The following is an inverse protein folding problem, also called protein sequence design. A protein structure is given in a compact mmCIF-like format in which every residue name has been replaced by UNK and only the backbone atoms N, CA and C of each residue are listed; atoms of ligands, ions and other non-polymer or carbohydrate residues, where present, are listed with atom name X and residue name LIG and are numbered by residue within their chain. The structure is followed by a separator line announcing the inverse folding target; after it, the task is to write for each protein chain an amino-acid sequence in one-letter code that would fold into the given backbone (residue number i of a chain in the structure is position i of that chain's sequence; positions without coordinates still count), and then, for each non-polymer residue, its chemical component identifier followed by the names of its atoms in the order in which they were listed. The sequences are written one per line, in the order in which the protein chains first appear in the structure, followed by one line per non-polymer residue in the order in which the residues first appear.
data_IF_412341636290
#
_entry.id   IF_412341636290
#
_cell.length_a   1.000
_cell.length_b   1.000
_cell.length_c   1.000
_cell.angle_alpha   90.00
_cell.angle_beta   90.00
_cell.angle_gamma   90.00
#
_symmetry.space_group_name_H-M   'P 1'
#
loop_
_entity.id
_entity.type
_entity.pdbx_description
1 polymer ?
#
# COMPACT_ATOMS: atom_id res chain seq x y z
N UNK A 1 19.92 15.83 -21.72
CA UNK A 1 20.31 16.26 -20.52
C UNK A 1 19.54 15.08 -19.06
N UNK A 2 19.74 14.16 -19.32
CA UNK A 2 18.73 13.33 -18.11
C UNK A 2 18.48 13.93 -16.82
N UNK A 3 17.28 14.28 -16.58
CA UNK A 3 16.94 15.30 -15.44
C UNK A 3 17.09 14.54 -14.52
N UNK A 4 17.58 13.82 -14.00
CA UNK A 4 17.67 12.91 -12.95
C UNK A 4 17.17 13.99 -11.39
N UNK A 5 15.94 14.42 -11.23
CA UNK A 5 15.71 14.79 -10.32
C UNK A 5 15.63 14.25 -8.63
N UNK A 6 15.83 12.78 -9.02
CA UNK A 6 16.27 11.90 -7.54
C UNK A 6 17.59 11.55 -6.85
N UNK A 7 18.60 12.37 -7.76
CA UNK A 7 19.99 12.94 -7.13
C UNK A 7 20.19 13.80 -6.59
N UNK A 8 19.99 14.02 -5.06
CA UNK A 8 20.81 14.72 -4.07
C UNK A 8 20.32 14.94 -2.79
N UNK A 9 21.24 14.22 -2.05
CA UNK A 9 21.66 14.54 -0.83
C UNK A 9 22.74 13.57 -0.59
N UNK A 10 24.45 14.02 -1.08
CA UNK A 10 25.37 13.29 -0.81
C UNK A 10 25.64 13.26 0.97
N UNK A 11 25.27 12.14 1.65
CA UNK A 11 25.46 12.39 2.95
C UNK A 11 26.81 11.56 3.26
N UNK A 12 27.66 12.45 3.69
CA UNK A 12 29.10 11.46 3.42
C UNK A 12 29.06 10.67 5.00
N UNK A 13 29.08 9.37 4.06
CA UNK A 13 28.95 8.21 5.89
C UNK A 13 30.23 7.43 5.03
N UNK A 14 30.97 7.24 6.09
CA UNK A 14 31.71 6.32 5.89
C UNK A 14 31.65 4.84 5.74
N UNK A 15 32.75 4.07 4.67
CA UNK A 15 32.60 3.20 4.39
C UNK A 15 32.38 1.77 5.13
N UNK A 16 31.21 1.75 5.78
CA UNK A 16 31.27 0.44 6.78
C UNK A 16 31.27 -0.63 5.79
N UNK A 17 32.20 -1.39 5.99
CA UNK A 17 32.08 -2.96 5.64
C UNK A 17 32.07 -4.06 5.96
N UNK A 18 30.72 -4.25 5.64
CA UNK A 18 30.04 -5.29 6.54
C UNK A 18 30.39 -6.80 5.95
N UNK A 19 31.29 -7.31 6.36
CA UNK A 19 31.81 -8.47 5.90
C UNK A 19 30.22 -9.39 5.51
N UNK A 20 30.81 -9.74 3.78
CA UNK A 20 29.90 -11.29 3.43
C UNK A 20 29.91 -12.26 4.16
N UNK A 21 30.58 -12.60 5.64
CA UNK A 21 30.62 -14.44 5.72
C UNK A 21 29.42 -14.72 6.20
N UNK A 22 28.57 -15.66 6.35
CA UNK A 22 27.91 -16.45 6.78
C UNK A 22 28.80 -17.48 7.82
N UNK A 23 28.24 -17.77 8.96
CA UNK A 23 28.49 -19.16 9.82
C UNK A 23 29.11 -20.04 8.96
N UNK A 24 27.85 -20.46 8.29
CA UNK A 24 28.63 -21.72 7.01
C UNK A 24 30.13 -21.53 6.01
N UNK A 25 30.81 -20.21 6.23
CA UNK A 25 31.87 -20.02 5.28
C UNK A 25 32.06 -20.53 3.66
N UNK A 26 30.35 -19.76 3.35
CA UNK A 26 29.90 -19.51 1.90
C UNK A 26 29.36 -18.46 1.61
N UNK A 27 30.35 -18.13 0.37
CA UNK A 27 30.31 -16.76 -0.12
C UNK A 27 28.75 -16.00 -0.61
N UNK A 28 29.15 -14.93 -0.34
CA UNK A 28 27.49 -14.39 -1.07
C UNK A 28 25.99 -14.96 -0.12
N UNK A 29 26.52 -15.87 0.83
CA UNK A 29 25.52 -16.15 1.53
C UNK A 29 25.42 -15.37 2.98
N UNK A 30 24.24 -15.03 3.58
CA UNK A 30 23.81 -14.39 4.75
C UNK A 30 23.11 -15.20 5.40
N UNK A 31 23.08 -15.98 6.87
CA UNK A 31 22.41 -17.11 7.31
C UNK A 31 21.36 -16.02 7.79
N UNK A 32 20.23 -16.36 7.70
CA UNK A 32 18.83 -15.95 8.47
C UNK A 32 19.21 -15.01 10.09
N UNK A 33 19.03 -13.87 10.17
CA UNK A 33 18.74 -13.67 11.08
C UNK A 33 17.73 -13.95 12.14
N UNK A 34 17.60 -14.48 13.10
CA UNK A 34 16.62 -14.89 13.67
C UNK A 34 16.01 -13.66 14.61
N UNK A 35 15.35 -13.21 14.31
CA UNK A 35 14.30 -12.22 15.15
C UNK A 35 14.04 -12.77 16.29
N UNK A 36 14.86 -12.50 16.97
CA UNK A 36 13.93 -12.84 18.37
C UNK A 36 12.75 -12.00 18.82
N UNK A 37 11.60 -12.54 18.79
CA UNK A 37 10.66 -12.14 19.38
C UNK A 37 10.17 -11.84 20.41
N UNK A 38 10.98 -10.66 20.87
CA UNK A 38 10.64 -9.84 22.14
C UNK A 38 9.50 -9.07 21.99
N UNK A 39 8.21 -9.10 21.35
CA UNK A 39 6.72 -9.06 21.27
C UNK A 39 6.09 -9.97 22.06
N UNK A 40 6.01 -10.39 23.15
CA UNK A 40 4.85 -10.72 23.78
C UNK A 40 3.14 -10.03 24.08
N UNK A 41 2.70 -10.05 23.50
CA UNK A 41 1.27 -9.35 23.02
C UNK A 41 1.07 -9.73 24.41
N UNK A 42 0.99 -8.16 25.73
CA UNK A 42 0.65 -8.21 26.83
C UNK A 42 -0.90 -8.27 26.27
N UNK A 43 -1.53 -9.41 27.17
CA UNK A 43 -2.52 -10.00 26.99
C UNK A 43 -3.08 -9.08 28.34
N UNK A 44 -3.93 -8.07 28.59
CA UNK A 44 -4.70 -7.29 29.66
C UNK A 44 -5.62 -8.23 29.88
N UNK A 45 -5.80 -9.51 31.07
CA UNK A 45 -6.92 -10.00 31.55
C UNK A 45 -7.84 -9.56 31.91
N UNK A 46 -8.44 -8.40 31.84
CA UNK A 46 -9.77 -7.71 32.22
C UNK A 46 -10.19 -7.43 30.59
N UNK A 47 -10.73 -8.53 30.06
CA UNK A 47 -11.34 -8.66 29.05
C UNK A 47 -12.86 -8.67 29.32
N UNK A 48 -13.11 -7.19 29.45
CA UNK A 48 -15.05 -7.68 29.18
C UNK A 48 -15.37 -8.24 28.23
N UNK A 49 -16.77 -8.66 28.28
CA UNK A 49 -17.15 -9.56 26.87
C UNK A 49 -17.08 -8.82 25.76
N UNK A 50 -17.33 -7.57 26.03
CA UNK A 50 -17.99 -6.32 24.90
C UNK A 50 -16.33 -6.30 23.90
N UNK A 51 -14.96 -6.10 24.47
CA UNK A 51 -13.79 -6.25 23.99
C UNK A 51 -13.19 -6.99 22.87
N UNK A 52 -13.98 -8.51 23.51
CA UNK A 52 -13.59 -9.48 22.26
C UNK A 52 -14.68 -9.31 21.29
N UNK A 53 -15.78 -9.01 21.82
CA UNK A 53 -16.99 -8.91 20.16
C UNK A 53 -16.02 -7.97 19.13
N UNK A 54 -15.61 -6.44 19.48
CA UNK A 54 -14.77 -5.80 19.06
C UNK A 54 -13.66 -6.44 18.23
N UNK A 55 -12.97 -7.18 18.93
CA UNK A 55 -11.51 -7.42 18.27
C UNK A 55 -11.95 -8.71 17.39
N UNK A 56 -12.80 -9.52 17.99
CA UNK A 56 -13.52 -10.38 16.47
C UNK A 56 -13.82 -9.63 15.06
N UNK A 57 -14.69 -8.28 15.87
CA UNK A 57 -14.83 -7.51 14.28
C UNK A 57 -14.02 -7.28 13.63
N UNK A 58 -13.45 -6.58 13.96
CA UNK A 58 -11.66 -6.24 13.52
C UNK A 58 -11.19 -7.18 12.68
N UNK A 59 -11.02 -8.59 13.78
CA UNK A 59 -10.43 -9.89 12.96
C UNK A 59 -11.04 -9.58 11.36
N UNK A 60 -13.10 -10.50 11.15
CA UNK A 60 -13.43 -10.10 10.03
C UNK A 60 -13.00 -9.31 9.46
N UNK A 61 -13.03 -8.12 9.78
CA UNK A 61 -12.74 -7.18 8.51
C UNK A 61 -11.18 -7.04 7.88
N UNK A 62 -9.88 -7.38 8.82
CA UNK A 62 -8.89 -7.83 8.20
C UNK A 62 -9.26 -8.89 7.50
N UNK A 63 -9.61 -9.96 7.56
CA UNK A 63 -9.87 -11.01 7.07
C UNK A 63 -10.61 -10.86 5.91
N UNK A 64 -11.42 -10.80 5.50
CA UNK A 64 -12.77 -10.56 4.87
C UNK A 64 -12.88 -9.10 3.84
N UNK A 65 -12.58 -8.10 4.99
CA UNK A 65 -12.95 -6.76 4.05
C UNK A 65 -12.40 -6.48 2.77
N UNK A 66 -12.00 -7.61 2.14
CA UNK A 66 -11.58 -7.25 0.44
C UNK A 66 -12.68 -7.36 -0.12
N UNK A 67 -13.64 -8.15 0.34
CA UNK A 67 -14.49 -9.27 -0.48
C UNK A 67 -15.85 -8.16 -0.46
N UNK A 68 -15.85 -7.36 -0.01
CA UNK A 68 -16.47 -6.12 -0.05
C UNK A 68 -16.06 -4.53 -0.71
N UNK A 69 -14.58 -4.70 -0.62
CA UNK A 69 -14.16 -3.49 -1.24
C UNK A 69 -14.13 -2.95 -2.64
N UNK A 70 -14.31 -1.66 -2.76
CA UNK A 70 -14.53 -0.53 -4.12
C UNK A 70 -12.99 -0.63 -4.92
N UNK A 71 -12.56 -1.58 -5.53
CA UNK A 71 -11.68 -1.68 -6.42
C UNK A 71 -11.85 -1.67 -7.72
N UNK A 72 -12.84 -1.94 -7.78
CA UNK A 72 -13.09 -2.34 -9.82
C UNK A 72 -13.46 -0.95 -9.93
N UNK A 73 -12.98 -0.43 -10.67
CA UNK A 73 -13.17 1.08 -11.85
C UNK A 73 -14.38 1.25 -12.62
N UNK A 74 -14.69 -0.32 -13.17
CA UNK A 74 -15.94 -0.17 -13.75
C UNK A 74 -17.35 -0.29 -13.34
N UNK A 75 -17.41 -0.74 -11.79
CA UNK A 75 -18.15 -1.48 -10.81
C UNK A 75 -19.38 -2.53 -11.92
N UNK A 76 -18.10 -3.22 -12.29
CA UNK A 76 -18.65 -4.81 -13.11
C UNK A 76 -18.77 -6.02 -12.05
N UNK A 77 -18.25 -5.87 -11.21
CA UNK A 77 -17.78 -6.71 -10.23
C UNK A 77 -18.80 -6.72 -9.51
N UNK A 78 -19.18 -7.97 -9.11
CA UNK A 78 -20.35 -8.20 -7.62
C UNK A 78 -19.76 -8.00 -6.39
N UNK A 79 -20.14 -7.49 -5.41
CA UNK A 79 -19.06 -7.18 -4.08
C UNK A 79 -19.89 -8.11 -3.58
N UNK A 80 -19.13 -9.03 -2.43
CA UNK A 80 -19.49 -10.58 -1.81
C UNK A 80 -19.62 -9.87 -0.29
N UNK A 81 -20.84 -9.85 -0.33
CA UNK A 81 -21.00 -9.24 1.21
C UNK A 81 -21.24 -9.93 2.22
N UNK A 82 -21.96 -11.26 1.72
CA UNK A 82 -23.03 -12.37 2.18
C UNK A 82 -22.06 -12.80 3.29
N UNK A 83 -20.44 -13.03 3.79
CA UNK A 83 -19.97 -13.58 4.86
C UNK A 83 -19.55 -12.39 5.89
N UNK A 84 -19.87 -11.25 5.56
CA UNK A 84 -19.67 -9.78 6.55
C UNK A 84 -21.01 -9.16 6.54
N UNK A 85 -22.18 -9.67 6.19
CA UNK A 85 -23.25 -9.03 6.49
C UNK A 85 -23.64 -9.97 7.33
N UNK A 86 -23.86 -11.47 6.95
CA UNK A 86 -24.65 -12.31 7.82
C UNK A 86 -24.10 -12.14 9.49
N UNK A 87 -22.79 -12.19 9.60
CA UNK A 87 -22.55 -11.92 10.86
C UNK A 87 -22.29 -10.70 11.68
N UNK A 88 -22.38 -9.28 11.15
CA UNK A 88 -22.57 -7.78 12.08
C UNK A 88 -24.03 -8.29 12.33
N UNK A 89 -25.08 -8.74 11.82
CA UNK A 89 -26.79 -8.82 12.32
C UNK A 89 -26.38 -9.83 13.46
N UNK A 90 -25.31 -10.86 13.76
CA UNK A 90 -24.69 -11.56 15.02
C UNK A 90 -24.53 -10.74 15.77
N UNK A 91 -23.83 -9.71 15.51
CA UNK A 91 -23.58 -8.34 16.26
C UNK A 91 -24.56 -7.09 16.90
N UNK A 92 -25.76 -7.78 16.93
CA UNK A 92 -26.84 -6.80 17.24
C UNK A 92 -27.12 -6.74 18.66
N UNK A 93 -25.90 -7.14 19.70
CA UNK A 93 -25.48 -6.80 20.70
C UNK A 93 -24.84 -5.16 21.65
N UNK A 94 -24.21 -4.10 20.47
CA UNK A 94 -23.58 -3.40 20.68
C UNK A 94 -24.79 -1.89 20.09
N UNK A 95 -25.97 -1.37 19.75
CA UNK A 95 -26.12 -0.72 19.30
C UNK A 95 -26.52 0.23 20.65
N UNK A 96 -25.95 -0.43 21.61
CA UNK A 96 -26.24 0.33 23.24
C UNK A 96 -24.59 0.82 24.26
N UNK A 97 -23.89 0.80 23.27
CA UNK A 97 -22.34 0.95 24.04
C UNK A 97 -21.93 2.71 23.55
N UNK A 98 -22.34 3.12 24.51
CA UNK A 98 -21.30 4.28 24.45
C UNK A 98 -20.11 4.92 24.08
N UNK A 99 -19.17 4.18 24.85
CA UNK A 99 -17.91 3.92 24.30
C UNK A 99 -17.21 2.35 24.91
N UNK A 100 -16.23 2.28 23.99
CA UNK A 100 -15.32 1.17 24.01
C UNK A 100 -14.17 1.39 24.29
N UNK A 101 -13.21 0.90 24.95
CA UNK A 101 -11.38 1.31 24.88
C UNK A 101 -11.11 0.47 23.75
N UNK A 102 -10.17 0.86 23.28
CA UNK A 102 -9.52 0.51 21.33
C UNK A 102 -8.14 0.54 21.93
N UNK A 103 -7.70 0.82 22.76
CA UNK A 103 -6.09 0.30 23.20
C UNK A 103 -5.23 -0.70 22.87
N UNK A 104 -4.88 -1.06 21.63
CA UNK A 104 -4.09 -2.61 21.55
C UNK A 104 -5.10 -2.91 20.14
N UNK A 105 -6.17 -2.44 20.17
CA UNK A 105 -7.43 -3.26 18.93
C UNK A 105 -7.05 -2.66 17.42
N UNK A 106 -7.45 -1.07 17.42
CA UNK A 106 -7.61 -0.74 16.57
C UNK A 106 -6.63 0.54 16.50
N UNK A 107 -5.67 0.40 15.30
CA UNK A 107 -4.05 1.80 15.91
C UNK A 107 -4.79 2.98 14.58
N UNK A 108 -6.09 3.30 14.46
CA UNK A 108 -6.83 4.66 13.46
C UNK A 108 -6.84 5.71 14.34
N UNK A 109 -6.86 6.06 15.53
CA UNK A 109 -7.31 7.28 16.20
C UNK A 109 -6.06 7.88 17.07
N UNK A 110 -6.31 8.44 17.31
CA UNK A 110 -5.57 9.07 18.67
C UNK A 110 -6.41 9.32 20.03
N UNK A 111 -7.79 8.38 19.75
CA UNK A 111 -8.68 8.74 20.85
C UNK A 111 -8.38 7.00 20.85
N UNK A 112 -8.48 6.94 22.88
CA UNK A 112 -8.34 5.65 23.67
C UNK A 112 -10.06 5.14 23.77
N UNK A 113 -10.69 5.73 23.33
CA UNK A 113 -11.93 5.80 23.14
C UNK A 113 -13.07 6.18 21.92
N UNK A 114 -14.22 5.13 21.32
CA UNK A 114 -14.95 5.04 20.36
C UNK A 114 -15.82 4.46 20.37
N UNK A 115 -17.12 4.83 19.75
CA UNK A 115 -18.47 3.86 19.94
C UNK A 115 -18.30 3.10 18.70
N UNK A 116 -19.03 2.02 19.05
CA UNK A 116 -19.14 1.33 17.75
C UNK A 116 -19.38 1.85 16.31
N UNK A 117 -20.08 2.44 15.95
CA UNK A 117 -20.34 3.28 15.09
C UNK A 117 -19.64 3.67 14.37
N UNK A 118 -18.67 4.17 15.04
CA UNK A 118 -17.68 5.01 14.61
C UNK A 118 -16.19 3.92 13.93
N UNK A 119 -16.24 2.81 14.95
CA UNK A 119 -14.94 1.72 14.76
C UNK A 119 -15.69 1.07 13.02
N UNK A 120 -16.94 0.83 13.03
CA UNK A 120 -17.08 0.12 11.85
C UNK A 120 -17.36 1.04 10.82
N UNK A 121 -17.30 2.31 10.76
CA UNK A 121 -16.90 3.15 9.46
C UNK A 121 -15.99 3.39 9.47
N UNK A 122 -14.67 3.53 10.40
CA UNK A 122 -13.52 3.87 10.31
C UNK A 122 -13.12 2.47 9.70
N UNK A 123 -13.04 0.85 10.00
CA UNK A 123 -13.07 0.32 9.40
C UNK A 123 -13.37 -0.15 7.58
N UNK A 124 -14.98 -0.01 7.52
CA UNK A 124 -15.09 0.30 6.52
C UNK A 124 -14.21 0.82 5.10
N UNK A 125 -14.09 2.41 5.75
CA UNK A 125 -13.11 3.16 5.15
C UNK A 125 -11.80 2.46 4.98
N UNK A 126 -11.30 1.67 5.78
CA UNK A 126 -10.04 0.82 6.02
C UNK A 126 -10.06 0.28 4.95
N UNK A 127 -11.16 -0.96 5.21
CA UNK A 127 -10.70 -1.92 4.54
C UNK A 127 -11.67 -2.68 3.19
N UNK A 128 -12.41 -1.62 3.17
CA UNK A 128 -13.91 -1.86 2.19
C UNK A 128 -13.57 -0.35 1.27
N UNK A 129 -12.51 0.51 1.23
CA UNK A 129 -12.42 1.71 0.03
C UNK A 129 -12.01 1.22 -0.75
N UNK A 130 -11.21 2.12 -1.49
CA UNK A 130 -10.60 1.94 -2.95
C UNK A 130 -9.24 1.17 -2.66
N UNK A 131 -8.69 0.78 -1.57
CA UNK A 131 -7.69 -0.10 -1.10
C UNK A 131 -8.03 -1.20 -0.26
N UNK A 132 -7.98 -2.25 -0.51
CA UNK A 132 -8.26 -3.75 0.21
C UNK A 132 -6.95 -3.91 0.69
N UNK A 133 -6.82 -5.17 1.55
CA UNK A 133 -5.62 -6.24 1.73
C UNK A 133 -6.05 -7.14 1.75
N UNK A 134 -4.89 -8.53 1.28
CA UNK A 134 -5.88 -9.79 2.05
C UNK A 134 -4.45 -10.09 3.21
N UNK A 135 -4.49 -10.42 4.24
CA UNK A 135 -3.55 -11.09 5.19
C UNK A 135 -3.84 -12.28 5.34
N UNK A 136 -4.85 -13.11 5.34
CA UNK A 136 -4.59 -14.21 5.73
C UNK A 136 -3.75 -15.70 5.18
N UNK A 137 -2.63 -15.10 3.98
CA UNK A 137 -2.19 -15.61 3.63
C UNK A 137 -0.83 -15.72 4.19
N UNK A 138 -0.32 -14.86 4.92
CA UNK A 138 0.81 -14.75 5.86
C UNK A 138 0.74 -15.39 6.90
N UNK A 139 2.19 -16.27 7.08
CA UNK A 139 2.12 -17.21 8.09
C UNK A 139 2.81 -16.45 9.40
N UNK A 140 3.49 -15.64 9.28
CA UNK A 140 4.07 -14.68 10.32
C UNK A 140 2.93 -13.78 10.83
N UNK A 141 2.37 -14.06 12.35
CA UNK A 141 1.69 -13.09 12.86
C UNK A 141 2.31 -11.51 12.93
N UNK A 142 3.39 -11.34 13.08
CA UNK A 142 3.92 -10.09 13.49
C UNK A 142 4.36 -9.20 11.93
N UNK A 143 4.14 -10.25 10.90
CA UNK A 143 4.09 -9.46 10.01
C UNK A 143 2.77 -8.83 9.68
N UNK A 144 1.80 -9.77 9.97
CA UNK A 144 0.17 -9.86 9.97
C UNK A 144 -0.02 -8.52 10.39
N UNK A 145 -0.13 -8.04 11.93
CA UNK A 145 -0.05 -7.44 12.26
C UNK A 145 0.84 -6.08 12.03
N UNK A 146 2.30 -5.88 11.61
CA UNK A 146 2.79 -4.92 11.02
C UNK A 146 2.23 -4.02 10.04
N UNK A 147 1.57 -5.06 8.81
CA UNK A 147 0.59 -4.31 7.48
C UNK A 147 -0.78 -3.91 8.29
N UNK A 148 -1.10 -4.91 8.78
CA UNK A 148 -2.62 -4.08 8.98
C UNK A 148 -2.35 -3.12 10.46
N UNK A 149 -1.23 -2.74 10.78
CA UNK A 149 -1.24 -1.30 11.79
C UNK A 149 -0.78 -0.43 10.46
N UNK A 150 -0.11 -0.45 9.69
CA UNK A 150 0.58 0.15 8.29
C UNK A 150 -0.43 0.54 7.62
N UNK A 151 -1.58 -0.11 7.34
CA UNK A 151 -3.01 0.04 6.94
C UNK A 151 -3.78 0.58 7.50
N UNK A 152 -4.26 0.55 8.36
CA UNK A 152 -5.11 1.58 9.71
C UNK A 152 -4.25 2.87 9.37
N UNK A 153 -3.09 3.37 9.86
CA UNK A 153 -2.70 4.43 9.59
C UNK A 153 -2.07 5.02 8.40
N UNK A 154 -2.36 4.39 6.75
CA UNK A 154 -3.01 4.83 5.95
C UNK A 154 -3.80 5.71 5.84
N UNK A 155 -5.13 5.53 6.44
CA UNK A 155 -6.31 5.92 6.26
C UNK A 155 -6.24 8.07 6.48
N UNK A 156 -5.09 8.05 7.25
CA UNK A 156 -4.64 9.68 7.85
C UNK A 156 -4.20 10.46 6.86
N UNK A 157 -3.75 9.47 5.60
CA UNK A 157 -2.92 10.21 5.02
C UNK A 157 -3.14 10.76 3.97
N UNK A 158 -2.52 12.39 3.44
CA UNK A 158 -3.14 13.28 2.59
C UNK A 158 -2.45 13.37 1.69
N UNK A 159 -2.65 13.99 0.42
CA UNK A 159 -1.30 14.34 -0.23
C UNK A 159 -1.51 15.76 -0.17
N UNK A 160 -0.31 17.11 -0.27
CA UNK A 160 -0.47 18.09 -0.51
C UNK A 160 -1.35 18.53 -1.94
N UNK A 161 -1.68 19.68 -1.89
CA UNK A 161 -2.32 20.03 -3.33
C UNK A 161 -1.32 20.07 -4.80
N UNK A 162 0.01 20.63 -3.87
CA UNK A 162 0.95 20.54 -4.97
C UNK A 162 1.51 19.11 -5.71
N UNK A 163 1.50 17.98 -4.65
CA UNK A 163 1.50 16.45 -5.28
C UNK A 163 0.06 16.32 -6.05
N UNK A 164 -0.76 16.42 -5.68
CA UNK A 164 -2.15 16.30 -6.23
C UNK A 164 -2.00 16.79 -7.75
N UNK A 165 -1.66 18.06 -7.98
CA UNK A 165 -0.90 18.90 -9.00
C UNK A 165 0.17 17.77 -9.65
N UNK A 166 1.02 17.57 -9.72
CA UNK A 166 1.74 16.82 -9.88
C UNK A 166 1.20 15.60 -10.32
N UNK A 167 1.00 14.34 -9.65
CA UNK A 167 0.08 13.89 -10.39
C UNK A 167 -0.98 13.24 -11.50
N UNK A 168 -1.19 14.50 -11.21
CA UNK A 168 -2.53 14.55 -12.43
C UNK A 168 -2.00 15.41 -13.84
N UNK A 169 -0.62 16.22 -13.76
CA UNK A 169 0.24 16.28 -14.58
C UNK A 169 0.90 15.36 -14.94
N UNK A 170 1.08 13.92 -14.37
CA UNK A 170 1.58 12.79 -14.66
C UNK A 170 1.04 11.98 -15.63
N UNK A 171 -0.35 12.35 -14.77
CA UNK A 171 -1.19 11.47 -15.39
C UNK A 171 -1.89 11.90 -16.96
N UNK A 172 -1.64 13.41 -16.97
CA UNK A 172 -1.81 14.08 -18.38
C UNK A 172 -1.26 13.73 -19.58
N UNK A 173 0.20 13.88 -19.08
CA UNK A 173 1.43 13.73 -20.02
C UNK A 173 1.45 12.03 -20.88
N UNK A 174 1.29 11.33 -19.61
CA UNK A 174 1.14 9.84 -20.25
C UNK A 174 0.08 9.49 -21.00
N UNK A 175 -1.05 10.49 -21.17
CA UNK A 175 -2.20 10.23 -22.22
C UNK A 175 -2.20 10.61 -23.08
N UNK A 176 -1.79 11.75 -23.21
CA UNK A 176 -1.18 13.26 -23.73
C UNK A 176 0.05 12.30 -24.93
N UNK A 177 0.60 11.53 -24.52
CA UNK A 177 1.74 10.88 -25.50
C UNK A 177 1.14 9.42 -26.05
N UNK A 178 0.15 8.67 -25.34
CA UNK A 178 -0.40 8.13 -26.19
C UNK A 178 -2.05 8.66 -27.41
N UNK A 179 -1.83 9.26 -27.24
CA UNK A 179 -2.71 10.12 -28.25
C UNK A 179 -2.25 10.50 -29.22
N UNK A 180 -0.42 11.25 -28.82
CA UNK A 180 0.41 11.21 -30.21
C UNK A 180 0.64 10.27 -30.67
N UNK A 181 1.02 9.01 -29.84
CA UNK A 181 1.59 7.73 -30.89
C UNK A 181 0.41 6.97 -31.35
N UNK A 182 -1.19 7.78 -31.15
CA UNK A 182 -2.40 7.11 -32.34
C UNK A 182 -2.36 7.94 -33.05
N UNK A 183 -2.18 8.92 -32.94
CA UNK A 183 -2.25 10.02 -34.42
C UNK A 183 -0.76 10.02 -35.29
N UNK A 184 0.31 10.03 -34.64
CA UNK A 184 1.14 9.74 -35.70
C UNK A 184 1.72 8.52 -36.44
N UNK A 185 1.38 7.82 -35.63
CA UNK A 185 1.71 5.59 -36.08
C UNK A 185 0.66 5.04 -36.07
N UNK A 186 -1.29 5.27 -36.46
CA UNK A 186 -1.66 4.34 -36.26
C UNK A 186 -1.67 3.42 -36.36
N UNK A 187 -0.75 2.65 -37.99
CA UNK A 187 -0.65 1.43 -37.96
C UNK A 187 0.35 0.56 -37.20
N UNK A 188 1.49 1.42 -35.97
CA UNK A 188 1.93 0.48 -35.17
C UNK A 188 1.37 0.65 -33.94
N UNK A 189 1.79 -0.93 -33.25
CA UNK A 189 1.06 -1.92 -31.83
C UNK A 189 1.88 -1.32 -31.31
N UNK A 190 1.58 0.12 -30.40
CA UNK A 190 2.34 0.84 -29.50
C UNK A 190 1.93 0.11 -27.76
N UNK A 191 0.90 -0.73 -27.86
CA UNK A 191 0.80 -1.52 -26.14
C UNK A 191 0.53 -0.64 -25.30
N UNK A 192 -0.53 0.70 -25.39
CA UNK A 192 -0.73 1.98 -24.59
C UNK A 192 -1.18 1.29 -23.21
N UNK A 193 -0.55 1.52 -22.28
CA UNK A 193 -1.39 2.48 -21.02
C UNK A 193 -2.69 2.37 -20.64
N UNK A 194 -3.25 3.18 -21.81
CA UNK A 194 -4.66 3.85 -21.10
C UNK A 194 -5.41 2.80 -20.60
N UNK A 195 -6.35 3.39 -19.41
CA UNK A 195 -7.16 3.09 -18.65
C UNK A 195 -6.30 2.48 -17.09
N UNK A 196 -5.01 2.76 -17.26
CA UNK A 196 -4.02 1.91 -16.10
C UNK A 196 -2.87 3.19 -16.13
N UNK A 197 -2.95 4.19 -16.40
CA UNK A 197 -2.34 5.42 -16.40
C UNK A 197 -1.74 5.64 -14.88
N UNK A 198 -2.39 5.85 -13.80
CA UNK A 198 -2.39 5.57 -12.22
C UNK A 198 -0.91 4.40 -11.58
N UNK A 199 -0.53 3.59 -13.01
CA UNK A 199 0.57 3.25 -12.50
C UNK A 199 1.95 3.74 -12.68
N UNK A 200 1.78 4.91 -13.34
CA UNK A 200 3.52 6.16 -13.59
C UNK A 200 3.43 6.74 -12.02
N UNK A 201 2.12 7.30 -11.62
CA UNK A 201 2.38 7.90 -10.10
C UNK A 201 2.76 7.14 -9.29
N UNK A 202 2.47 5.90 -9.23
CA UNK A 202 2.90 4.63 -8.03
C UNK A 202 4.17 4.87 -8.76
N UNK A 203 4.69 4.27 -9.79
CA UNK A 203 6.19 4.10 -9.75
C UNK A 203 7.15 5.69 -9.69
N UNK A 204 6.60 6.15 -8.96
CA UNK A 204 7.35 7.72 -9.24
C UNK A 204 7.69 7.71 -7.97
N UNK A 205 6.28 7.66 -7.42
CA UNK A 205 6.07 7.86 -6.03
C UNK A 205 6.80 7.01 -5.00
N UNK A 206 7.23 5.40 -5.49
CA UNK A 206 7.54 4.13 -5.15
C UNK A 206 9.60 4.97 -5.24
N UNK A 207 9.79 5.64 -6.58
CA UNK A 207 10.92 5.67 -6.75
C UNK A 207 11.49 7.21 -5.48
N UNK A 208 10.63 7.80 -5.66
CA UNK A 208 10.85 9.00 -5.15
C UNK A 208 11.34 8.49 -3.05
N UNK A 209 10.08 7.78 -2.59
CA UNK A 209 10.28 7.14 -1.31
C UNK A 209 11.43 6.13 -1.05
N UNK A 210 11.76 5.28 -1.92
CA UNK A 210 12.75 4.22 -1.95
C UNK A 210 14.43 5.50 -2.36
N UNK A 211 14.05 6.27 -2.64
CA UNK A 211 15.72 7.41 -3.06
C UNK A 211 16.12 8.32 -2.08
N UNK A 212 14.37 8.77 -1.12
CA UNK A 212 14.77 9.73 -0.22
C UNK A 212 14.74 9.41 0.97
N UNK A 213 13.64 8.35 1.30
CA UNK A 213 13.44 7.74 2.77
C UNK A 213 14.40 6.63 3.28
N UNK A 214 14.70 5.72 2.14
CA UNK A 214 15.86 5.04 2.38
C UNK A 214 17.22 4.40 1.96
N UNK A 215 17.26 5.61 0.65
CA UNK A 215 18.77 5.95 0.84
C UNK A 215 18.77 5.12 -0.38
N UNK A 216 18.03 4.08 -1.29
CA UNK A 216 18.25 3.32 -2.31
C UNK A 216 19.07 4.23 -3.53
N UNK A 217 20.10 3.59 -4.26
CA UNK A 217 20.92 4.01 -4.86
C UNK A 217 20.77 3.81 -6.14
N UNK A 218 20.53 2.13 -6.75
CA UNK A 218 19.88 0.97 -7.78
C UNK A 218 18.89 0.42 -8.07
N UNK A 219 18.24 0.64 -8.73
CA UNK A 219 16.62 -0.05 -8.75
C UNK A 219 16.61 -0.60 -10.35
N UNK A 220 16.05 -1.98 -10.07
CA UNK A 220 15.95 -2.72 -11.73
C UNK A 220 14.63 -2.77 -11.73
N UNK A 221 14.09 -2.39 -12.76
CA UNK A 221 12.57 -2.77 -13.26
C UNK A 221 12.23 -3.51 -14.35
N UNK A 222 11.89 -4.92 -13.96
CA UNK A 222 11.01 -5.61 -15.12
C UNK A 222 9.40 -5.59 -15.19
N UNK A 223 9.44 -4.96 -16.20
CA UNK A 223 8.22 -4.86 -16.88
C UNK A 223 7.63 -5.46 -18.03
N UNK A 224 6.24 -5.99 -17.97
CA UNK A 224 6.18 -6.16 -19.64
C UNK A 224 5.72 -4.91 -20.71
N UNK A 225 4.78 -5.44 -21.34
CA UNK A 225 5.20 -4.26 -23.04
C UNK A 225 3.63 -3.12 -22.46
N UNK A 226 3.26 -3.69 -21.57
CA UNK A 226 1.96 -2.00 -21.55
C UNK A 226 2.24 -1.14 -20.88
N UNK A 227 2.16 0.23 -21.15
CA UNK A 227 2.88 1.18 -20.12
C UNK A 227 4.17 1.12 -20.67
N UNK A 228 4.61 0.70 -21.02
CA UNK A 228 6.55 0.79 -21.41
C UNK A 228 6.65 1.95 -21.87
N UNK A 229 6.50 2.57 -23.02
CA UNK A 229 6.97 3.83 -23.46
C UNK A 229 6.56 5.22 -22.69
N UNK A 230 5.47 5.09 -22.01
CA UNK A 230 4.97 5.75 -21.04
C UNK A 230 5.82 5.64 -20.01
N UNK A 231 6.33 4.72 -19.48
CA UNK A 231 7.80 4.86 -17.70
C UNK A 231 8.70 5.40 -18.25
N UNK A 232 9.07 4.72 -20.06
CA UNK A 232 10.54 5.11 -20.80
C UNK A 232 10.30 6.54 -20.79
N UNK A 233 9.76 7.11 -21.50
CA UNK A 233 9.49 8.95 -21.93
C UNK A 233 9.38 9.73 -20.57
N UNK A 234 7.94 9.10 -19.56
CA UNK A 234 7.35 10.16 -18.75
C UNK A 234 8.25 10.03 -17.02
N UNK A 235 8.65 8.68 -16.99
CA UNK A 235 9.36 8.75 -15.58
C UNK A 235 10.80 8.60 -15.48
N UNK A 236 11.52 7.80 -16.95
CA UNK A 236 13.08 7.56 -16.91
C UNK A 236 13.36 8.19 -17.58
N UNK A 237 12.75 9.24 -18.07
CA UNK A 237 13.32 10.36 -19.39
C UNK A 237 14.11 9.68 -20.22
N UNK A 238 13.91 8.73 -20.73
CA UNK A 238 14.09 8.03 -22.29
C UNK A 238 13.80 9.22 -23.28
N UNK A 239 14.45 9.70 -24.46
CA UNK A 239 14.37 10.40 -25.40
C UNK A 239 13.26 10.10 -26.22
N UNK A 240 12.31 11.08 -26.66
CA UNK A 240 11.58 10.15 -27.49
C UNK A 240 11.91 10.21 -28.73
N UNK A 241 12.60 11.38 -29.51
CA UNK A 241 13.34 11.09 -30.48
C UNK A 241 14.01 9.74 -30.79
N UNK A 242 14.63 9.14 -30.02
CA UNK A 242 14.57 7.75 -30.17
C UNK A 242 13.88 6.70 -30.46
N UNK A 243 12.81 6.75 -30.14
CA UNK A 243 11.32 5.91 -30.18
C UNK A 243 10.78 6.01 -31.03
N UNK A 244 11.00 7.24 -32.06
CA UNK A 244 10.64 7.63 -32.93
C UNK A 244 11.14 7.40 -34.41
#
# INVERSE_FOLDING_TARGET
MLNLKYCRKAVSRGVFYRGYKAKTNRFGYKDATVLTDDVTPEVDKESSSDKYNVVQLVSKYRDYGHKKAFIDPLKQLPQFSEELDNDISLHNIAENMEQINLSGVLNVSSQETASLSEIIECLEKTYCGHLSVELNHISNEQEKLWIARKVEESTQFSFSAEEKKHFATLLMKAKTFDDFLAKKFPTFKRYCGAGAESALPFVEELFSQASAEYGIEDVVVGMAHRGKLELLTCILGFPPAKIF
#
